data_IF_951781313282
#
_entry.id   IF_951781313282
#
_cell.length_a   1.000
_cell.length_b   1.000
_cell.length_c   1.000
_cell.angle_alpha   90.00
_cell.angle_beta   90.00
_cell.angle_gamma   90.00
#
_symmetry.space_group_name_H-M   'P 1'
#
loop_
_entity.id
_entity.type
_entity.pdbx_description
1 polymer ?
#
# COMPACT_ATOMS: atom_id res chain seq x y z
N UNK A 1 9.90 -19.81 45.97
CA UNK A 1 8.60 -18.96 46.58
C UNK A 1 8.04 -18.20 45.05
N UNK A 2 7.47 -18.14 44.09
CA UNK A 2 8.34 -17.72 42.55
C UNK A 2 6.59 -18.22 42.44
N UNK A 3 6.41 -15.97 42.96
CA UNK A 3 5.26 -15.67 42.72
C UNK A 3 4.19 -15.81 41.07
N UNK A 4 4.07 -16.61 40.04
CA UNK A 4 2.81 -16.44 39.09
C UNK A 4 1.96 -15.44 38.85
N UNK A 5 2.22 -13.82 38.56
CA UNK A 5 1.70 -13.12 37.82
C UNK A 5 0.87 -13.63 36.95
N UNK A 6 -0.51 -13.95 36.82
CA UNK A 6 -1.25 -14.13 35.67
C UNK A 6 -1.76 -12.90 35.54
N UNK A 7 -1.35 -12.20 34.50
CA UNK A 7 -1.89 -10.79 33.97
C UNK A 7 -3.43 -11.88 33.22
N UNK A 8 -4.12 -11.30 33.87
CA UNK A 8 -5.52 -11.70 33.68
C UNK A 8 -6.11 -10.32 32.11
N UNK A 9 -6.01 -11.08 31.02
CA UNK A 9 -6.22 -10.64 30.16
C UNK A 9 -8.17 -10.17 30.22
N UNK A 10 -8.56 -9.18 30.42
CA UNK A 10 -9.73 -8.82 30.38
C UNK A 10 -9.79 -8.18 29.04
N UNK A 11 -10.83 -9.64 28.49
CA UNK A 11 -11.78 -9.76 27.69
C UNK A 11 -13.00 -8.49 28.17
N UNK A 12 -12.84 -7.72 27.47
CA UNK A 12 -14.10 -6.69 27.03
C UNK A 12 -15.19 -7.34 26.59
N UNK A 13 -15.80 -8.42 27.43
CA UNK A 13 -16.94 -8.19 27.73
C UNK A 13 -17.95 -7.99 28.41
N UNK A 14 -17.94 -6.72 28.69
CA UNK A 14 -19.10 -6.10 29.68
C UNK A 14 -20.45 -6.21 29.01
N UNK A 15 -20.89 -7.40 29.79
CA UNK A 15 -22.40 -7.49 30.33
C UNK A 15 -23.05 -6.56 30.21
N UNK A 16 -24.35 -6.11 29.33
CA UNK A 16 -25.39 -4.97 29.15
C UNK A 16 -25.00 -3.74 28.13
N UNK A 17 -25.28 -4.21 27.35
CA UNK A 17 -26.05 -2.84 25.98
C UNK A 17 -26.61 -3.29 24.71
N UNK A 18 -27.75 -2.62 24.93
CA UNK A 18 -28.37 -2.46 23.57
C UNK A 18 -28.08 -1.95 21.97
N UNK A 19 -26.46 -2.21 21.83
CA UNK A 19 -25.85 -1.75 21.10
C UNK A 19 -24.75 -2.40 21.07
N UNK A 20 -24.37 -3.33 19.90
CA UNK A 20 -23.30 -4.14 19.70
C UNK A 20 -22.02 -3.23 18.44
N UNK A 21 -21.00 -2.52 19.52
CA UNK A 21 -19.98 -1.63 18.92
C UNK A 21 -18.82 -3.21 18.11
N UNK A 22 -18.22 -3.01 16.88
CA UNK A 22 -17.93 -3.41 16.10
C UNK A 22 -16.22 -3.04 16.16
N UNK A 23 -15.09 -3.44 16.71
CA UNK A 23 -13.85 -3.50 16.91
C UNK A 23 -13.47 -3.83 15.79
N UNK A 24 -12.91 -2.69 15.13
CA UNK A 24 -12.14 -2.86 13.74
C UNK A 24 -10.47 -2.84 13.98
N UNK A 25 -9.77 -3.95 13.81
CA UNK A 25 -8.03 -4.44 13.70
C UNK A 25 -7.91 -4.58 12.14
N UNK A 26 -6.77 -4.91 11.85
CA UNK A 26 -6.13 -5.48 10.56
C UNK A 26 -6.55 -6.78 10.67
N UNK A 27 -7.16 -7.89 11.47
CA UNK A 27 -7.13 -8.90 10.95
C UNK A 27 -9.02 -9.34 10.48
N UNK A 28 -9.69 -8.27 10.90
CA UNK A 28 -10.92 -8.19 10.68
C UNK A 28 -11.27 -7.17 9.89
N UNK A 29 -10.23 -6.00 9.11
CA UNK A 29 -10.74 -4.76 8.35
C UNK A 29 -11.98 -5.26 6.95
N UNK A 30 -10.94 -6.39 6.52
CA UNK A 30 -12.00 -6.14 5.04
C UNK A 30 -13.04 -6.70 5.39
N UNK A 31 -13.61 -7.54 6.16
CA UNK A 31 -15.19 -8.15 6.28
C UNK A 31 -16.01 -6.83 6.97
N UNK A 32 -15.39 -6.35 7.90
CA UNK A 32 -15.80 -5.05 8.23
C UNK A 32 -15.75 -3.79 7.18
N UNK A 33 -15.24 -3.60 6.25
CA UNK A 33 -15.30 -2.98 5.40
C UNK A 33 -16.40 -3.07 4.43
N UNK A 34 -16.62 -4.22 3.87
CA UNK A 34 -17.60 -4.43 3.31
C UNK A 34 -19.19 -4.20 4.05
N UNK A 35 -19.29 -4.54 5.57
CA UNK A 35 -20.22 -4.42 6.11
C UNK A 35 -20.67 -2.92 5.83
N UNK A 36 -19.83 -2.32 6.31
CA UNK A 36 -19.56 -0.61 6.62
C UNK A 36 -19.93 -0.03 5.32
N UNK A 37 -19.66 -0.38 4.33
CA UNK A 37 -20.15 0.23 2.87
C UNK A 37 -21.67 -0.04 2.76
N UNK A 38 -22.09 -1.42 3.23
CA UNK A 38 -23.56 -1.31 2.89
C UNK A 38 -24.37 -0.79 4.43
N UNK A 39 -23.94 -0.63 5.33
CA UNK A 39 -24.36 0.46 6.36
C UNK A 39 -24.19 1.62 5.93
N UNK A 40 -23.24 2.25 5.52
CA UNK A 40 -23.11 3.32 4.91
C UNK A 40 -24.02 3.74 3.75
N UNK A 41 -24.00 2.67 2.70
CA UNK A 41 -25.53 3.21 1.68
C UNK A 41 -26.60 3.22 2.26
N UNK A 42 -26.97 2.19 3.27
CA UNK A 42 -28.09 2.58 4.34
C UNK A 42 -28.52 3.45 4.76
N UNK A 43 -27.51 4.36 5.44
CA UNK A 43 -27.61 5.14 6.22
C UNK A 43 -28.36 6.56 5.82
N UNK A 44 -28.98 7.66 6.59
CA UNK A 44 -29.09 8.87 6.17
C UNK A 44 -28.20 9.68 6.41
N UNK A 45 -27.71 9.81 7.70
CA UNK A 45 -26.03 10.15 7.94
C UNK A 45 -24.80 9.29 8.70
N UNK A 46 -23.54 10.20 8.57
CA UNK A 46 -22.77 9.16 9.13
C UNK A 46 -22.31 10.50 10.37
N UNK A 47 -21.94 9.62 11.71
CA UNK A 47 -21.24 10.75 12.50
C UNK A 47 -19.73 9.91 12.67
N UNK A 48 -18.76 10.98 13.00
CA UNK A 48 -17.49 10.23 13.25
C UNK A 48 -16.90 10.93 14.45
N UNK A 49 -15.92 10.54 15.09
CA UNK A 49 -14.92 10.85 15.94
C UNK A 49 -13.68 10.16 16.16
N UNK A 50 -12.53 11.24 16.69
CA UNK A 50 -11.43 10.84 16.21
C UNK A 50 -10.84 10.65 17.71
N UNK A 51 -10.06 9.89 18.22
CA UNK A 51 -8.63 10.26 19.45
C UNK A 51 -7.00 10.32 18.60
N UNK A 52 -6.80 11.49 18.89
CA UNK A 52 -5.39 11.66 18.48
C UNK A 52 -4.15 11.31 19.77
N UNK A 53 -3.15 11.10 19.42
CA UNK A 53 -2.02 10.85 20.46
C UNK A 53 -1.59 12.54 21.07
N UNK A 54 -2.17 13.60 20.75
CA UNK A 54 -1.84 14.68 21.15
C UNK A 54 -2.95 15.88 20.13
N UNK A 55 -3.11 16.86 21.01
CA UNK A 55 -3.91 18.56 20.88
C UNK A 55 -2.75 19.69 20.87
N UNK A 56 -3.22 20.59 19.51
CA UNK A 56 -2.66 21.90 19.94
C UNK A 56 -2.73 22.00 21.56
N UNK A 57 -1.70 22.37 22.53
CA UNK A 57 -1.32 22.16 23.40
C UNK A 57 -0.57 23.57 23.68
N UNK A 58 -0.36 24.51 24.80
CA UNK A 58 0.15 25.82 24.77
C UNK A 58 1.67 25.95 24.32
N UNK A 59 2.29 26.64 23.87
CA UNK A 59 1.87 28.16 24.48
C UNK A 59 0.77 28.30 22.96
N UNK A 60 -0.11 29.42 23.44
CA UNK A 60 -0.89 29.99 22.73
C UNK A 60 -1.37 29.92 21.35
N UNK A 61 0.21 30.75 20.86
CA UNK A 61 -0.02 30.95 19.41
C UNK A 61 -0.10 29.54 18.56
N UNK A 62 0.09 28.54 19.07
CA UNK A 62 -0.03 27.32 18.30
C UNK A 62 -1.63 26.69 18.35
N UNK A 63 -2.56 27.04 18.85
CA UNK A 63 -4.10 26.83 19.12
C UNK A 63 -4.79 27.58 18.31
N UNK A 64 -5.75 27.32 17.47
CA UNK A 64 -6.58 28.21 16.62
C UNK A 64 -7.07 28.72 18.03
N UNK A 65 -7.36 30.17 18.08
CA UNK A 65 -7.89 31.34 18.42
C UNK A 65 -9.40 31.75 18.14
N UNK A 66 -10.02 32.64 18.54
CA UNK A 66 -11.67 32.86 18.28
C UNK A 66 -11.01 34.47 17.19
N UNK A 67 -9.99 35.00 17.50
CA UNK A 67 -9.70 35.91 16.61
C UNK A 67 -8.43 35.69 15.48
N UNK A 68 -8.23 34.56 15.47
CA UNK A 68 -7.38 33.94 14.31
C UNK A 68 -8.53 34.60 12.76
N UNK A 69 -7.91 34.92 12.17
CA UNK A 69 -8.11 34.35 10.15
C UNK A 69 -8.40 32.82 10.09
N UNK A 70 -9.85 32.92 9.32
CA UNK A 70 -9.44 31.31 8.87
C UNK A 70 -8.36 30.63 8.24
N UNK A 71 -7.73 30.95 7.36
CA UNK A 71 -6.16 30.63 7.25
C UNK A 71 -5.18 30.60 7.96
N UNK A 72 -5.14 31.50 9.26
CA UNK A 72 -4.26 31.05 10.50
C UNK A 72 -4.81 30.12 11.30
N UNK A 73 -5.90 30.01 11.64
CA UNK A 73 -6.72 28.99 12.28
C UNK A 73 -6.34 27.45 11.78
N UNK A 74 -6.73 27.48 10.06
CA UNK A 74 -6.22 26.36 9.50
C UNK A 74 -4.58 25.81 9.32
N UNK A 75 -3.88 26.89 9.49
CA UNK A 75 -2.00 26.74 9.50
C UNK A 75 -2.21 26.01 10.66
N UNK A 76 -2.86 26.31 12.11
CA UNK A 76 -2.32 25.79 13.29
C UNK A 76 -2.93 24.62 13.45
N UNK A 77 -3.87 24.18 12.87
CA UNK A 77 -4.24 23.09 12.67
C UNK A 77 -3.75 22.19 12.10
N UNK A 78 -3.29 22.35 10.69
CA UNK A 78 -2.45 21.39 10.12
C UNK A 78 -1.27 21.41 10.41
N UNK A 79 -0.68 22.20 11.39
CA UNK A 79 1.04 22.29 11.99
C UNK A 79 0.30 20.71 13.14
N UNK A 80 -0.55 20.91 13.93
CA UNK A 80 -0.47 19.74 14.93
C UNK A 80 -1.41 18.31 14.24
N UNK A 81 -1.53 18.84 13.08
CA UNK A 81 -2.55 17.57 11.98
C UNK A 81 -0.77 16.66 11.50
N UNK A 82 0.19 17.43 11.47
CA UNK A 82 1.39 17.10 11.09
C UNK A 82 2.22 16.33 12.26
N UNK A 83 2.00 16.89 13.72
CA UNK A 83 2.82 16.80 14.92
C UNK A 83 2.08 15.53 15.11
N UNK A 84 0.47 15.47 15.31
CA UNK A 84 0.06 14.15 16.35
C UNK A 84 -0.50 13.12 15.40
N UNK A 85 -0.30 11.62 15.76
CA UNK A 85 -1.33 10.50 15.11
C UNK A 85 -2.27 10.58 15.54
N UNK A 86 -3.11 9.91 14.87
CA UNK A 86 -4.80 9.27 15.10
C UNK A 86 -4.61 7.91 15.01
N UNK A 87 -4.97 7.40 16.40
CA UNK A 87 -4.69 6.19 16.71
C UNK A 87 -5.52 5.46 16.77
N UNK A 88 -7.28 6.00 16.75
CA UNK A 88 -8.57 5.70 16.74
C UNK A 88 -9.49 6.41 16.17
N UNK A 89 -10.52 5.89 15.49
CA UNK A 89 -11.04 6.79 14.50
C UNK A 89 -12.62 5.77 14.32
N UNK A 90 -13.37 5.86 14.94
CA UNK A 90 -14.86 5.88 15.42
C UNK A 90 -15.75 6.18 14.00
N UNK A 91 -16.71 5.49 13.81
CA UNK A 91 -17.65 5.74 12.29
C UNK A 91 -18.94 4.96 12.68
N UNK A 92 -20.06 5.66 12.33
CA UNK A 92 -21.37 5.11 13.16
C UNK A 92 -22.45 5.91 12.31
N UNK A 93 -22.82 5.14 11.18
CA UNK A 93 -23.64 5.22 10.04
C UNK A 93 -25.40 5.03 10.84
N UNK A 94 -25.59 6.20 10.89
CA UNK A 94 -27.23 6.54 11.32
C UNK A 94 -28.54 6.06 9.79
N UNK A 95 -29.21 5.27 10.35
CA UNK A 95 -30.53 5.34 9.82
C UNK A 95 -32.09 5.37 10.52
N UNK A 96 -32.63 7.04 10.24
CA UNK A 96 -34.01 6.76 10.21
C UNK A 96 -35.26 5.86 10.22
N UNK A 97 -35.15 4.95 10.74
CA UNK A 97 -36.66 4.08 10.01
C UNK A 97 -38.31 4.87 10.26
N UNK A 98 -38.83 4.57 9.49
CA UNK A 98 -40.45 4.51 9.64
C UNK A 98 -40.81 4.81 10.57
N UNK A 99 -40.60 4.36 11.47
CA UNK A 99 -41.04 4.24 12.66
C UNK A 99 -40.45 5.12 13.89
N UNK A 100 -39.44 6.29 13.39
CA UNK A 100 -39.02 7.17 14.25
C UNK A 100 -38.10 6.69 15.06
N UNK A 101 -38.11 5.62 14.81
CA UNK A 101 -36.55 4.72 15.53
C UNK A 101 -35.09 5.07 14.83
N UNK A 102 -34.36 5.40 15.55
CA UNK A 102 -32.97 6.00 15.29
C UNK A 102 -32.41 4.70 15.17
N UNK A 103 -31.26 3.74 13.99
CA UNK A 103 -30.53 3.07 13.85
C UNK A 103 -29.50 3.04 13.95
N UNK A 104 -28.91 2.30 14.75
CA UNK A 104 -26.91 3.03 14.35
C UNK A 104 -25.87 1.83 14.65
N UNK A 105 -25.41 2.00 13.77
CA UNK A 105 -23.82 0.84 13.02
C UNK A 105 -22.77 0.94 13.83
N UNK A 106 -22.28 1.27 15.14
CA UNK A 106 -20.96 1.98 15.57
C UNK A 106 -19.94 1.02 14.93
N UNK A 107 -18.66 1.21 14.48
CA UNK A 107 -17.55 0.95 14.45
C UNK A 107 -16.25 1.62 14.88
N UNK A 108 -15.14 1.01 15.42
CA UNK A 108 -14.44 1.58 16.17
C UNK A 108 -13.35 1.25 15.50
N UNK A 109 -12.33 1.86 14.46
CA UNK A 109 -11.36 1.44 13.79
C UNK A 109 -10.22 1.80 14.69
N UNK A 110 -9.38 0.63 15.04
CA UNK A 110 -7.76 0.97 15.87
C UNK A 110 -6.42 1.37 14.67
N UNK A 111 -6.02 2.26 14.61
CA UNK A 111 -4.71 3.18 13.80
C UNK A 111 -3.70 2.92 13.97
N UNK A 112 -2.79 2.86 13.27
CA UNK A 112 -1.43 2.69 13.71
C UNK A 112 -0.42 3.21 12.16
N UNK A 113 -0.16 4.02 12.51
CA UNK A 113 1.23 4.45 11.23
C UNK A 113 2.22 3.80 11.27
N UNK A 114 2.03 2.77 10.31
CA UNK A 114 3.10 1.41 10.20
C UNK A 114 3.51 1.45 8.71
N UNK A 115 4.91 1.04 8.38
CA UNK A 115 5.67 0.99 7.15
C UNK A 115 5.26 -0.65 7.02
N UNK A 116 4.09 -1.04 6.46
CA UNK A 116 3.65 -2.52 6.20
C UNK A 116 4.60 -2.58 4.85
N UNK A 117 5.46 -1.77 4.33
CA UNK A 117 5.81 -2.59 2.63
C UNK A 117 7.49 -2.05 2.59
N UNK A 118 7.76 -1.93 4.44
CA UNK A 118 9.36 -1.44 4.65
C UNK A 118 9.92 -0.39 3.73
N UNK A 119 9.58 0.08 2.74
CA UNK A 119 9.76 1.63 1.79
C UNK A 119 10.51 2.15 2.20
N UNK A 120 10.75 2.24 3.89
CA UNK A 120 11.56 3.58 4.16
C UNK A 120 10.98 5.13 4.32
N UNK A 121 9.91 4.97 3.30
CA UNK A 121 8.79 5.92 3.60
C UNK A 121 7.59 6.17 3.65
N UNK A 122 6.88 7.09 4.42
CA UNK A 122 6.94 8.21 4.88
C UNK A 122 8.12 8.08 6.74
N UNK A 123 9.09 9.00 6.59
CA UNK A 123 9.24 8.65 8.12
C UNK A 123 8.20 8.85 9.36
N UNK A 124 8.15 7.71 9.93
CA UNK A 124 7.12 7.09 11.16
C UNK A 124 7.22 7.64 11.88
N UNK A 125 7.91 8.74 12.89
CA UNK A 125 8.03 9.62 13.71
C UNK A 125 6.64 10.19 13.93
N UNK A 126 6.04 10.11 15.13
CA UNK A 126 5.12 11.32 15.69
C UNK A 126 5.16 11.57 16.99
N UNK A 127 4.91 12.37 17.47
CA UNK A 127 4.71 13.15 18.78
C UNK A 127 3.80 12.64 19.70
N UNK A 128 4.04 12.53 21.02
CA UNK A 128 2.70 12.41 21.81
C UNK A 128 2.48 13.32 23.24
N UNK A 129 1.69 13.46 23.22
CA UNK A 129 1.04 14.62 23.87
C UNK A 129 0.92 13.71 26.13
N UNK A 130 1.84 13.33 26.98
CA UNK A 130 1.35 12.23 28.12
C UNK A 130 0.23 12.52 28.37
N UNK A 131 -0.77 14.09 28.67
CA UNK A 131 -1.95 13.83 29.46
C UNK A 131 -2.74 13.02 28.64
N UNK A 132 -2.81 13.56 27.51
CA UNK A 132 -3.85 12.79 26.41
C UNK A 132 -3.58 11.48 26.42
N UNK A 133 -2.23 10.82 26.29
CA UNK A 133 -1.85 9.30 26.53
C UNK A 133 -2.53 8.72 27.68
N UNK A 134 -2.43 9.46 28.76
CA UNK A 134 -2.71 9.18 30.07
C UNK A 134 -4.31 9.17 30.14
N UNK A 135 -4.88 10.00 29.84
CA UNK A 135 -6.46 9.52 29.25
C UNK A 135 -6.90 8.82 28.88
N UNK A 136 -6.30 8.35 27.50
CA UNK A 136 -6.74 6.90 26.92
C UNK A 136 -6.71 5.94 27.68
N UNK A 137 -5.68 5.70 28.30
CA UNK A 137 -5.07 4.67 29.27
C UNK A 137 -6.70 4.65 30.17
N UNK A 138 -6.35 5.51 30.94
CA UNK A 138 -7.80 5.64 31.87
C UNK A 138 -9.38 5.59 31.17
N UNK A 139 -9.52 5.45 29.60
CA UNK A 139 -10.29 5.31 29.21
C UNK A 139 -10.55 4.10 28.51
N UNK A 140 -9.15 2.79 29.35
CA UNK A 140 -9.17 1.31 28.65
C UNK A 140 -8.75 1.44 27.25
N UNK A 141 -8.40 2.22 26.58
CA UNK A 141 -7.40 2.23 25.03
C UNK A 141 -6.25 1.18 25.09
N UNK A 142 -6.24 -0.02 24.44
CA UNK A 142 -5.32 -0.94 24.64
C UNK A 142 -4.20 -0.29 23.89
N UNK A 143 -3.20 0.12 24.02
CA UNK A 143 -2.05 0.37 23.42
C UNK A 143 -1.74 -0.82 22.75
N UNK A 144 -1.13 -1.87 23.30
CA UNK A 144 -0.54 -2.77 22.98
C UNK A 144 -1.46 -3.37 21.29
N UNK A 145 -2.59 -3.52 21.46
CA UNK A 145 -3.90 -3.96 19.92
C UNK A 145 -3.74 -2.93 19.35
N UNK A 146 -3.05 -1.78 19.91
CA UNK A 146 -2.83 -0.35 18.71
C UNK A 146 -1.71 -0.79 17.99
N UNK A 147 -0.50 -1.28 18.60
CA UNK A 147 0.67 -1.06 17.74
C UNK A 147 0.86 -2.37 17.18
N UNK A 148 0.39 -3.82 17.53
CA UNK A 148 0.31 -4.74 16.78
C UNK A 148 -0.74 -4.93 16.11
N UNK A 149 -2.07 -4.60 16.29
CA UNK A 149 -2.98 -4.81 15.20
C UNK A 149 -3.83 -3.49 15.04
N UNK A 150 -3.11 -2.73 14.80
CA UNK A 150 -3.67 -1.34 14.28
C UNK A 150 -3.61 -1.10 12.78
N UNK A 151 -4.34 -0.59 12.55
CA UNK A 151 -4.89 -0.70 10.35
C UNK A 151 -3.73 0.64 10.05
N UNK A 152 -3.21 0.15 9.70
CA UNK A 152 -2.02 1.37 8.43
C UNK A 152 -2.75 2.29 7.35
N UNK A 153 -2.45 3.14 7.06
CA UNK A 153 -3.30 3.93 6.12
C UNK A 153 -2.08 5.15 5.51
N UNK A 154 -2.45 5.27 4.10
CA UNK A 154 -1.48 6.16 3.33
C UNK A 154 -2.08 7.46 2.84
N UNK A 155 -1.94 8.57 2.57
CA UNK A 155 -2.69 9.25 1.71
C UNK A 155 -2.42 9.23 0.30
N UNK A 156 -3.38 9.88 -0.21
CA UNK A 156 -2.97 10.18 -2.15
C UNK A 156 -1.83 9.76 -2.74
N UNK A 157 -1.00 10.79 -2.01
CA UNK A 157 0.56 11.21 -2.70
C UNK A 157 1.51 9.84 -2.08
N UNK A 158 1.23 9.31 -0.70
CA UNK A 158 2.22 8.41 -0.63
C UNK A 158 1.57 6.90 -1.30
N UNK A 159 0.17 6.59 -1.51
CA UNK A 159 0.01 5.63 -2.54
C UNK A 159 0.87 6.05 -3.96
N UNK A 160 0.27 7.18 -4.90
CA UNK A 160 1.09 7.29 -5.63
C UNK A 160 2.64 7.22 -5.85
N UNK A 161 3.63 7.34 -4.85
CA UNK A 161 5.04 7.45 -4.64
C UNK A 161 5.17 5.73 -4.51
N UNK A 162 4.51 5.15 -3.55
CA UNK A 162 4.36 3.72 -3.66
C UNK A 162 4.31 2.89 -4.79
N UNK A 163 3.16 3.28 -5.35
CA UNK A 163 2.82 2.57 -6.78
C UNK A 163 3.95 2.70 -7.69
N UNK A 164 4.60 4.26 -7.84
CA UNK A 164 5.66 4.06 -8.51
C UNK A 164 6.53 3.14 -8.64
N UNK A 165 7.16 3.12 -7.13
CA UNK A 165 8.39 2.52 -6.28
C UNK A 165 7.57 0.70 -6.54
N UNK A 166 6.69 0.38 -6.58
CA UNK A 166 5.81 -0.97 -7.02
C UNK A 166 5.75 -1.44 -7.93
N UNK A 167 4.86 -0.66 -8.75
CA UNK A 167 4.90 -0.61 -10.05
C UNK A 167 5.76 -0.29 -10.59
N UNK A 168 7.04 0.18 -10.73
CA UNK A 168 8.07 0.07 -11.38
C UNK A 168 8.68 -1.12 -10.93
N UNK A 169 7.80 -2.52 -10.56
CA UNK A 169 8.23 -3.44 -10.14
C UNK A 169 7.93 -4.65 -10.92
N UNK A 170 6.60 -4.01 -11.96
CA UNK A 170 5.78 -4.51 -11.97
C UNK A 170 4.59 -4.36 -13.72
N UNK A 171 5.02 -3.09 -13.45
CA UNK A 171 3.96 -2.45 -15.11
C UNK A 171 4.99 -2.56 -16.22
N UNK A 172 3.97 -2.96 -16.96
CA UNK A 172 4.64 -2.77 -18.77
C UNK A 172 4.46 -1.43 -18.95
N UNK A 173 5.49 -0.52 -19.30
CA UNK A 173 5.84 0.59 -19.20
C UNK A 173 4.85 0.95 -20.52
N UNK A 174 3.90 1.92 -20.58
CA UNK A 174 3.95 2.44 -21.79
C UNK A 174 5.34 3.28 -22.71
N UNK A 175 5.45 2.54 -23.38
CA UNK A 175 6.59 2.87 -24.13
C UNK A 175 6.26 4.72 -24.72
N UNK A 176 6.86 5.69 -24.80
CA UNK A 176 6.94 6.82 -25.13
C UNK A 176 7.67 6.68 -25.92
N UNK A 177 8.15 6.40 -27.18
CA UNK A 177 9.27 6.72 -28.63
C UNK A 177 9.80 7.68 -27.94
N UNK A 178 11.38 7.22 -28.23
CA UNK A 178 11.72 8.71 -27.99
C UNK A 178 12.34 9.61 -29.59
N UNK A 179 12.36 11.04 -29.06
CA UNK A 179 12.61 11.61 -30.56
C UNK A 179 13.76 11.80 -30.84
N UNK A 180 14.76 10.92 -29.73
CA UNK A 180 16.64 11.02 -29.98
C UNK A 180 16.78 9.75 -31.03
N UNK A 181 17.67 10.28 -31.49
CA UNK A 181 18.48 9.27 -32.92
C UNK A 181 19.50 8.73 -31.75
N UNK A 182 19.55 7.22 -31.93
CA UNK A 182 20.40 6.86 -31.12
C UNK A 182 21.90 6.58 -31.29
N UNK A 183 22.15 7.23 -30.20
CA UNK A 183 23.87 6.88 -30.49
C UNK A 183 24.59 5.75 -30.76
N UNK A 184 25.98 5.20 -31.27
CA UNK A 184 26.67 4.36 -31.59
C UNK A 184 26.53 3.27 -30.38
N UNK A 185 26.88 4.09 -29.10
CA UNK A 185 26.88 3.11 -28.00
C UNK A 185 25.60 2.69 -27.56
N UNK A 186 24.59 3.39 -27.73
CA UNK A 186 23.45 2.15 -27.46
C UNK A 186 22.55 1.33 -28.57
N UNK A 187 23.18 1.63 -29.66
CA UNK A 187 22.72 0.79 -30.77
C UNK A 187 23.92 -1.14 -30.54
N UNK A 188 24.88 -0.62 -30.44
CA UNK A 188 26.17 -1.76 -29.70
C UNK A 188 25.31 -2.29 -28.48
N UNK A 189 24.68 -1.39 -27.60
CA UNK A 189 24.27 -2.05 -26.20
C UNK A 189 22.86 -3.13 -26.70
N UNK A 190 21.66 -2.28 -27.64
CA UNK A 190 20.77 -2.83 -27.61
C UNK A 190 20.85 -4.05 -28.88
N UNK A 191 21.91 -4.57 -29.55
CA UNK A 191 22.42 -5.70 -30.50
C UNK A 191 23.25 -6.85 -29.43
N UNK A 192 23.76 -6.40 -28.55
CA UNK A 192 24.54 -7.30 -27.27
C UNK A 192 23.29 -7.74 -26.48
N UNK A 193 22.57 -7.48 -26.21
CA UNK A 193 21.19 -7.47 -25.44
C UNK A 193 20.15 -8.30 -25.73
N UNK A 194 19.97 -8.17 -27.49
CA UNK A 194 19.28 -8.99 -28.46
C UNK A 194 20.10 -9.96 -28.77
N UNK A 195 20.74 -10.43 -28.88
CA UNK A 195 21.94 -11.12 -29.15
C UNK A 195 21.85 -12.14 -27.54
N UNK A 196 21.69 -11.97 -26.57
CA UNK A 196 21.92 -12.70 -25.35
C UNK A 196 20.61 -13.11 -25.16
N UNK A 197 19.45 -12.30 -25.87
CA UNK A 197 18.04 -13.16 -25.34
C UNK A 197 17.62 -13.98 -26.90
N UNK A 198 18.19 -14.47 -27.55
CA UNK A 198 18.36 -15.55 -28.71
C UNK A 198 19.26 -16.23 -28.42
N UNK A 199 20.18 -16.00 -27.84
CA UNK A 199 20.95 -17.24 -27.26
C UNK A 199 20.22 -17.89 -26.23
N UNK A 200 19.50 -16.99 -24.62
CA UNK A 200 19.11 -17.71 -24.05
C UNK A 200 17.95 -18.77 -24.52
N UNK A 201 16.63 -18.08 -25.36
CA UNK A 201 16.19 -18.78 -26.04
C UNK A 201 16.56 -20.49 -26.83
N UNK A 202 17.39 -19.91 -27.62
CA UNK A 202 18.08 -21.44 -28.01
C UNK A 202 18.47 -22.51 -27.33
N UNK A 203 18.78 -22.12 -26.18
CA UNK A 203 19.58 -22.78 -25.13
C UNK A 203 18.67 -23.64 -24.33
N UNK A 204 17.07 -23.00 -24.39
CA UNK A 204 15.77 -23.52 -23.87
C UNK A 204 15.26 -24.79 -24.89
N UNK A 205 15.33 -24.43 -25.99
CA UNK A 205 14.93 -25.01 -27.23
C UNK A 205 15.79 -26.26 -27.13
N UNK A 206 17.12 -26.05 -26.98
CA UNK A 206 18.29 -27.64 -27.33
C UNK A 206 17.78 -28.32 -25.94
N UNK A 207 17.81 -27.86 -24.89
CA UNK A 207 17.70 -28.53 -23.41
C UNK A 207 16.85 -29.91 -23.29
N UNK A 208 15.40 -29.65 -24.07
CA UNK A 208 14.82 -31.15 -24.29
C UNK A 208 14.93 -31.91 -25.37
N UNK A 209 15.80 -31.84 -25.78
CA UNK A 209 16.67 -32.63 -27.09
C UNK A 209 18.13 -33.80 -26.51
N UNK A 210 18.92 -33.33 -25.91
CA UNK A 210 19.84 -33.90 -25.60
C UNK A 210 20.28 -34.44 -24.63
N UNK A 211 20.50 -35.99 -24.56
CA UNK A 211 20.74 -36.91 -23.24
C UNK A 211 22.41 -37.50 -23.37
N UNK A 212 23.37 -36.17 -22.79
CA UNK A 212 24.80 -36.56 -22.03
C UNK A 212 24.75 -36.00 -20.61
N UNK A 213 25.79 -37.15 -19.53
CA UNK A 213 26.35 -35.98 -18.92
C UNK A 213 26.83 -34.90 -18.66
N UNK A 214 27.85 -34.56 -19.71
CA UNK A 214 28.32 -33.31 -19.85
C UNK A 214 27.95 -32.32 -20.01
N UNK A 215 26.78 -32.60 -20.98
CA UNK A 215 25.73 -31.26 -21.68
C UNK A 215 24.92 -31.11 -20.24
N UNK A 216 24.65 -31.96 -19.36
CA UNK A 216 23.65 -31.66 -18.25
C UNK A 216 24.76 -30.80 -16.99
N UNK A 217 25.59 -30.64 -17.27
CA UNK A 217 27.04 -29.98 -16.64
C UNK A 217 27.05 -28.61 -17.02
N UNK A 218 27.46 -28.70 -18.57
CA UNK A 218 27.59 -26.91 -19.52
C UNK A 218 26.08 -26.58 -19.33
N UNK A 219 24.64 -27.38 -19.54
CA UNK A 219 23.47 -26.50 -18.95
C UNK A 219 23.75 -25.75 -17.71
N UNK A 220 24.07 -27.01 -16.91
CA UNK A 220 23.77 -26.52 -15.29
C UNK A 220 24.82 -24.97 -15.65
N UNK A 221 25.97 -24.70 -15.79
CA UNK A 221 26.91 -23.64 -15.92
C UNK A 221 26.33 -22.63 -16.77
N UNK A 222 25.50 -22.86 -18.17
CA UNK A 222 24.92 -21.76 -18.04
C UNK A 222 23.88 -20.98 -17.84
N UNK A 223 22.96 -22.08 -17.16
CA UNK A 223 21.56 -21.53 -16.44
C UNK A 223 22.32 -20.86 -15.35
N UNK A 224 23.59 -21.18 -14.74
CA UNK A 224 23.92 -19.92 -13.53
C UNK A 224 24.58 -19.07 -14.10
N UNK A 225 25.31 -19.23 -15.60
CA UNK A 225 25.65 -17.86 -16.17
C UNK A 225 24.49 -16.92 -16.89
N UNK A 226 23.45 -17.37 -17.07
CA UNK A 226 22.36 -16.66 -17.94
C UNK A 226 21.46 -16.20 -17.10
N UNK A 227 21.50 -16.85 -16.15
CA UNK A 227 20.34 -16.52 -15.06
C UNK A 227 19.06 -16.99 -15.24
N UNK A 228 19.12 -18.42 -15.71
CA UNK A 228 17.60 -19.36 -15.93
C UNK A 228 16.54 -18.98 -14.64
N UNK A 229 15.88 -17.89 -13.88
CA UNK A 229 15.53 -18.31 -12.84
C UNK A 229 14.13 -18.52 -13.39
N UNK A 230 13.57 -18.82 -12.48
CA UNK A 230 11.51 -19.36 -12.66
C UNK A 230 10.91 -18.41 -11.95
N UNK A 231 10.20 -17.35 -12.50
CA UNK A 231 9.26 -16.72 -11.95
C UNK A 231 7.58 -16.91 -11.98
N UNK A 232 7.18 -17.35 -10.84
CA UNK A 232 5.93 -18.06 -10.88
C UNK A 232 5.71 -18.88 -12.00
N UNK A 233 7.24 -20.12 -12.17
CA UNK A 233 6.94 -21.62 -12.84
C UNK A 233 7.36 -20.95 -14.24
N UNK A 234 7.56 -19.53 -14.95
CA UNK A 234 7.63 -19.28 -15.99
C UNK A 234 9.33 -19.00 -16.29
N UNK A 235 9.92 -19.23 -17.43
CA UNK A 235 11.37 -18.82 -17.42
C UNK A 235 11.66 -17.23 -17.46
N UNK A 236 12.06 -17.05 -16.56
CA UNK A 236 13.20 -15.23 -16.91
C UNK A 236 14.03 -15.10 -17.01
N UNK A 237 14.50 -14.48 -17.54
CA UNK A 237 15.95 -13.76 -16.97
C UNK A 237 16.01 -12.57 -17.01
N UNK A 238 17.04 -12.02 -16.02
CA UNK A 238 17.50 -10.49 -15.52
C UNK A 238 18.27 -9.72 -16.02
N UNK A 239 18.27 -9.03 -16.38
CA UNK A 239 19.35 -7.94 -17.29
C UNK A 239 19.39 -6.65 -16.28
N UNK A 240 20.55 -6.44 -15.54
CA UNK A 240 21.44 -5.52 -14.92
C UNK A 240 21.15 -4.03 -15.70
N UNK A 241 20.94 -3.14 -15.35
CA UNK A 241 20.68 -1.45 -16.06
C UNK A 241 21.24 -0.56 -14.88
N UNK A 242 21.74 0.41 -15.51
CA UNK A 242 22.91 1.13 -14.83
C UNK A 242 22.02 2.36 -15.11
N UNK A 243 20.97 2.91 -16.20
CA UNK A 243 20.68 4.43 -17.00
C UNK A 243 19.22 4.09 -17.40
N UNK A 244 18.07 5.01 -16.78
CA UNK A 244 16.88 5.22 -17.17
C UNK A 244 16.67 5.06 -19.34
N UNK A 245 17.80 5.26 -19.75
CA UNK A 245 18.02 5.66 -21.43
C UNK A 245 18.27 4.12 -21.71
N UNK A 246 19.15 3.09 -21.13
CA UNK A 246 19.09 1.75 -21.10
C UNK A 246 17.67 0.84 -20.97
N UNK A 247 16.80 1.25 -20.09
CA UNK A 247 15.71 0.47 -19.60
C UNK A 247 14.78 0.86 -21.37
N UNK A 248 15.03 2.25 -21.24
CA UNK A 248 14.08 2.89 -22.82
C UNK A 248 14.38 1.96 -23.78
N UNK A 249 15.52 2.02 -24.17
CA UNK A 249 16.37 1.51 -25.21
C UNK A 249 15.67 -0.23 -25.46
N UNK A 250 15.46 -0.68 -24.52
CA UNK A 250 15.32 -2.18 -24.08
C UNK A 250 13.97 -2.48 -24.27
N UNK A 251 12.95 -1.58 -23.37
CA UNK A 251 12.09 -1.26 -24.04
C UNK A 251 11.35 -1.41 -25.32
N UNK A 252 11.90 -0.37 -25.79
CA UNK A 252 11.54 -0.20 -27.37
C UNK A 252 12.18 -1.19 -28.36
N UNK A 253 13.29 -1.91 -27.84
CA UNK A 253 13.66 -2.97 -28.70
C UNK A 253 12.94 -4.01 -28.46
N UNK A 254 12.11 -4.76 -27.14
CA UNK A 254 11.23 -5.71 -27.01
C UNK A 254 9.87 -5.29 -27.70
N UNK A 255 9.26 -4.55 -27.67
CA UNK A 255 7.86 -3.97 -28.39
C UNK A 255 8.27 -4.19 -29.95
N UNK A 256 9.43 -4.14 -30.44
CA UNK A 256 9.61 -4.11 -32.10
C UNK A 256 9.49 -5.43 -32.52
N UNK A 257 10.48 -6.98 -31.82
CA UNK A 257 11.21 -7.88 -31.97
C UNK A 257 10.07 -9.02 -31.76
N UNK A 258 9.27 -9.02 -30.37
CA UNK A 258 9.06 -9.82 -29.85
C UNK A 258 7.74 -9.46 -28.91
N UNK A 259 6.54 -10.29 -29.57
CA UNK A 259 5.14 -10.12 -28.66
C UNK A 259 5.23 -11.16 -27.12
N UNK A 260 6.07 -12.15 -27.17
CA UNK A 260 5.89 -13.26 -25.98
C UNK A 260 6.99 -12.55 -25.07
N UNK A 261 7.54 -11.65 -25.20
CA UNK A 261 8.62 -11.18 -24.14
C UNK A 261 7.53 -10.37 -23.27
N UNK A 262 7.41 -10.51 -21.94
CA UNK A 262 6.91 -9.59 -20.96
C UNK A 262 8.29 -9.16 -20.01
N UNK A 263 8.61 -7.36 -20.42
CA UNK A 263 9.56 -7.25 -19.87
C UNK A 263 9.19 -6.77 -18.16
N UNK A 264 9.32 -6.94 -16.93
CA UNK A 264 8.88 -6.93 -15.68
C UNK A 264 10.40 -5.24 -15.17
N UNK A 265 10.29 -4.39 -14.55
CA UNK A 265 11.21 -3.95 -14.21
C UNK A 265 11.60 -4.11 -12.82
N UNK A 266 12.84 -4.01 -12.36
CA UNK A 266 13.19 -4.04 -10.87
C UNK A 266 13.66 -2.79 -10.29
N UNK A 267 12.72 -2.26 -9.50
CA UNK A 267 13.39 -1.21 -8.94
C UNK A 267 14.32 -1.39 -7.49
N UNK A 268 15.47 -0.34 -7.58
CA UNK A 268 16.54 -0.86 -6.25
C UNK A 268 15.43 0.37 -4.98
N UNK A 269 16.01 0.50 -4.37
CA UNK A 269 15.77 1.12 -2.86
C UNK A 269 15.54 2.34 -2.94
N UNK A 270 16.35 3.21 -3.96
CA UNK A 270 16.74 4.53 -4.17
C UNK A 270 15.43 4.75 -4.79
N UNK A 271 14.45 4.00 -5.60
CA UNK A 271 13.75 4.15 -6.76
C UNK A 271 13.64 4.19 -8.11
N UNK A 272 15.19 4.63 -8.65
CA UNK A 272 15.69 3.98 -9.74
C UNK A 272 15.76 2.78 -10.15
N UNK A 273 15.61 2.20 -11.17
CA UNK A 273 15.77 0.86 -11.76
C UNK A 273 16.59 -0.15 -11.93
N UNK A 274 16.90 -0.76 -11.25
CA UNK A 274 18.73 -1.44 -11.35
C UNK A 274 18.31 -2.51 -12.15
N UNK A 275 17.77 -3.18 -12.77
CA UNK A 275 17.35 -4.87 -13.50
C UNK A 275 15.74 -4.70 -14.29
N UNK A 276 16.21 -5.20 -15.39
CA UNK A 276 14.84 -6.12 -15.96
C UNK A 276 15.11 -7.10 -16.08
N UNK A 277 13.59 -7.64 -15.32
CA UNK A 277 13.52 -9.01 -15.35
C UNK A 277 12.71 -9.38 -17.42
N UNK A 278 13.05 -10.05 -18.12
CA UNK A 278 12.23 -10.72 -18.86
C UNK A 278 11.84 -12.05 -18.41
N UNK A 279 10.40 -11.95 -18.41
CA UNK A 279 9.79 -13.52 -18.43
C UNK A 279 9.58 -13.60 -20.13
N UNK A 280 9.44 -15.24 -20.32
CA UNK A 280 8.83 -15.69 -21.66
C UNK A 280 7.50 -16.37 -21.22
N UNK A 281 6.42 -16.21 -22.58
CA UNK A 281 5.50 -16.75 -22.12
C UNK A 281 5.47 -17.04 -23.71
N UNK A 282 4.56 -18.59 -23.01
CA UNK A 282 4.43 -19.85 -23.91
C UNK A 282 3.68 -19.75 -24.70
N UNK A 283 2.56 -18.79 -25.01
CA UNK A 283 1.53 -18.20 -25.84
C UNK A 283 1.05 -16.84 -25.15
N UNK A 284 0.41 -16.40 -26.38
CA UNK A 284 -0.35 -15.45 -26.36
C UNK A 284 -1.40 -15.27 -25.03
N UNK A 285 -2.06 -16.26 -24.28
CA UNK A 285 -2.73 -17.05 -23.70
C UNK A 285 -2.06 -16.86 -21.97
N UNK A 286 -1.38 -17.39 -22.13
CA UNK A 286 -0.02 -17.56 -21.12
C UNK A 286 0.05 -16.19 -20.84
N UNK A 287 0.56 -14.82 -21.66
CA UNK A 287 0.83 -13.70 -22.16
C UNK A 287 -0.05 -13.19 -20.84
N UNK A 288 -1.40 -13.37 -21.32
CA UNK A 288 -2.31 -12.55 -20.96
C UNK A 288 -3.03 -12.98 -19.40
N UNK A 289 -2.93 -14.07 -19.26
CA UNK A 289 -3.13 -14.45 -17.99
C UNK A 289 -1.68 -13.97 -16.97
N UNK A 290 -0.50 -14.22 -17.63
CA UNK A 290 0.72 -13.54 -16.48
C UNK A 290 0.35 -12.32 -16.28
N UNK A 291 -0.57 -11.24 -17.50
CA UNK A 291 -0.79 -9.87 -17.10
C UNK A 291 -2.09 -9.40 -16.06
N UNK A 292 -2.73 -10.52 -15.92
CA UNK A 292 -3.85 -10.77 -15.20
C UNK A 292 -3.57 -10.87 -13.61
N UNK A 293 -2.99 -11.72 -13.44
CA UNK A 293 -1.71 -12.14 -12.30
C UNK A 293 -1.10 -11.14 -11.49
N UNK A 294 -0.28 -10.54 -12.56
CA UNK A 294 0.08 -9.16 -11.90
C UNK A 294 -0.73 -8.29 -11.54
N UNK A 295 -1.58 -7.74 -12.13
CA UNK A 295 -2.83 -6.85 -12.47
C UNK A 295 -3.59 -6.87 -10.91
N UNK A 296 -3.29 -8.48 -10.76
CA UNK A 296 -4.55 -8.56 -9.72
C UNK A 296 -3.80 -8.29 -8.45
N UNK A 297 -2.28 -9.07 -8.35
CA UNK A 297 -1.24 -8.70 -7.07
C UNK A 297 -1.22 -7.37 -7.02
N UNK A 298 -1.09 -6.39 -8.17
CA UNK A 298 -0.52 -5.12 -7.68
C UNK A 298 -1.85 -4.13 -7.44
N UNK A 299 -3.14 -4.62 -7.72
CA UNK A 299 -4.60 -4.36 -6.78
C UNK A 299 -4.02 -5.18 -5.36
N UNK A 300 -4.28 -6.14 -5.79
CA UNK A 300 -4.37 -6.67 -3.74
C UNK A 300 -3.08 -6.29 -3.09
N UNK A 301 -2.30 -5.73 -3.41
CA UNK A 301 -0.86 -4.89 -2.67
C UNK A 301 -1.89 -3.14 -2.53
N UNK A 302 -2.00 -2.57 -3.76
CA UNK A 302 -2.96 -1.64 -3.47
C UNK A 302 -3.66 -1.07 -2.80
N UNK A 303 -4.72 -2.46 -2.22
CA UNK A 303 -5.80 -2.45 -1.27
C UNK A 303 -4.79 -2.28 0.30
N UNK A 304 -3.74 -3.38 0.24
CA UNK A 304 -2.91 -3.44 1.42
C UNK A 304 -2.21 -1.89 1.58
N UNK A 305 -2.02 -1.48 0.71
CA UNK A 305 -1.46 -0.33 0.69
C UNK A 305 -2.28 1.12 1.13
N UNK A 306 -3.87 0.88 1.10
CA UNK A 306 -4.67 1.92 0.81
C UNK A 306 -5.22 1.56 2.56
N UNK A 307 -5.05 0.87 3.08
CA UNK A 307 -5.64 0.16 4.59
C UNK A 307 -6.54 1.20 5.03
N UNK A 308 -6.86 2.17 5.96
CA UNK A 308 -7.71 2.83 6.76
C UNK A 308 -8.19 4.06 5.93
N UNK A 309 -7.64 4.39 4.74
CA UNK A 309 -7.92 5.47 3.77
C UNK A 309 -9.44 4.84 2.91
N UNK A 310 -9.39 3.38 2.59
CA UNK A 310 -10.79 3.09 1.92
C UNK A 310 -11.89 3.23 2.60
N UNK A 311 -12.05 3.46 3.99
CA UNK A 311 -13.31 3.97 5.02
C UNK A 311 -13.29 5.10 4.41
N UNK A 312 -12.53 6.26 4.74
CA UNK A 312 -12.31 7.44 4.18
C UNK A 312 -13.03 7.96 2.71
N UNK A 313 -12.57 7.06 1.92
CA UNK A 313 -12.97 7.05 0.73
C UNK A 313 -14.60 6.73 0.47
N UNK A 314 -14.54 5.47 0.82
CA UNK A 314 -16.24 5.19 0.83
C UNK A 314 -16.91 6.15 1.58
N UNK A 315 -16.89 6.67 2.68
CA UNK A 315 -17.57 7.63 3.26
C UNK A 315 -17.67 9.11 2.50
N UNK A 316 -16.77 9.40 1.71
CA UNK A 316 -16.63 10.28 0.93
C UNK A 316 -17.55 10.32 -0.18
N UNK A 317 -16.87 8.73 -1.00
CA UNK A 317 -18.04 8.45 -2.40
C UNK A 317 -19.81 8.57 -1.64
N UNK A 318 -19.73 8.10 -0.79
CA UNK A 318 -21.77 7.98 -0.13
C UNK A 318 -22.37 9.28 -0.52
N UNK A 319 -21.15 10.95 -0.72
CA UNK A 319 -21.85 11.97 -0.12
C UNK A 319 -23.50 12.02 0.61
N UNK A 320 -22.83 11.23 1.80
CA UNK A 320 -23.90 11.93 2.80
C UNK A 320 -23.41 12.83 3.76
N UNK A 321 -24.48 13.62 4.71
CA UNK A 321 -24.36 14.39 5.88
C UNK A 321 -22.92 13.25 7.00
N UNK A 322 -22.32 14.22 6.64
CA UNK A 322 -20.81 13.84 8.29
C UNK A 322 -21.11 15.23 9.37
N UNK A 323 -21.44 13.95 10.62
CA UNK A 323 -21.59 14.74 11.71
C UNK A 323 -20.54 14.55 12.42
N UNK A 324 -19.81 15.26 12.87
CA UNK A 324 -18.45 15.06 13.82
C UNK A 324 -18.53 16.60 15.05
N UNK A 325 -18.21 16.16 16.41
CA UNK A 325 -17.85 17.17 16.96
C UNK A 325 -16.15 17.48 16.86
N UNK A 326 -16.27 19.12 17.28
CA UNK A 326 -14.79 20.08 17.44
C UNK A 326 -13.72 19.34 16.37
N UNK A 327 -14.41 19.80 15.03
CA UNK A 327 -13.64 19.22 14.11
C UNK A 327 -12.32 19.54 13.14
N UNK A 328 -12.33 21.39 13.86
CA UNK A 328 -11.45 21.99 13.08
C UNK A 328 -9.76 21.26 13.30
N UNK A 329 -9.83 20.88 14.79
CA UNK A 329 -8.45 20.09 15.04
C UNK A 329 -9.01 18.43 14.48
N UNK A 330 -10.10 18.37 14.43
CA UNK A 330 -10.76 16.75 13.83
C UNK A 330 -10.16 16.15 12.18
N UNK A 331 -10.20 17.21 11.67
CA UNK A 331 -10.39 16.99 10.10
C UNK A 331 -8.89 17.52 9.52
N UNK A 332 -8.28 17.97 10.00
CA UNK A 332 -7.20 18.43 9.53
C UNK A 332 -6.54 17.04 9.66
N UNK A 333 -6.27 16.14 9.15
CA UNK A 333 -4.92 15.09 8.96
C UNK A 333 -4.29 14.86 7.40
N UNK A 334 -3.17 14.63 8.11
CA UNK A 334 -1.91 14.03 6.48
C UNK A 334 -2.45 13.45 5.55
#
# INVERSE_FOLDING_TARGET
>A
MASVFQLRRRSLCTSSSKWRVKQVTISNFEESLQELKTHISSSDYVAVSMAKTGSPSPPSWLRPLPFDTAQTAYSKARRAAHRFQLLHFAVCPFSVSSSDKLLAHPYNFVLFPRDELKMGMPAYSFSCQTSLLASMARRGFDFNACVYNGISYLSRAQESAAKVRLGAALSSCQVVKSSSSPTVADTIFVERIRSRIECWRKTRESSGTSTGRDEELINSLRNIVLGSELFRSRPCMTIDVCSERQVQLILEMLLDHSDDLLPLLIPANSGTIHAIRIVLATSKEDKESLERELQNFEEEKSKKIRGFREVIDSISASQKPVICYNCLNGVSLK
#
